data_IF_277353762646
#
_entry.id   IF_277353762646
#
_cell.length_a   1.000
_cell.length_b   1.000
_cell.length_c   1.000
_cell.angle_alpha   90.00
_cell.angle_beta   90.00
_cell.angle_gamma   90.00
#
_symmetry.space_group_name_H-M   'P 1'
#
loop_
_entity.id
_entity.type
_entity.pdbx_description
1 polymer ?
#
# COMPACT_ATOMS: atom_id res chain seq x y z
N UNK A 1 23.92 83.63 -30.11
CA UNK A 1 22.36 83.10 -30.57
C UNK A 1 22.84 81.81 -31.04
N UNK A 2 21.67 81.39 -30.98
CA UNK A 2 20.87 80.02 -31.61
C UNK A 2 21.36 78.79 -31.53
N UNK A 3 21.16 78.14 -30.14
CA UNK A 3 21.10 76.70 -30.03
C UNK A 3 20.63 75.88 -31.70
N UNK A 4 21.51 75.08 -32.36
CA UNK A 4 20.66 74.11 -33.29
C UNK A 4 20.72 72.31 -32.01
N UNK A 5 19.81 72.21 -31.70
CA UNK A 5 19.79 70.80 -31.04
C UNK A 5 19.31 69.66 -32.25
N UNK A 6 20.05 68.60 -32.68
CA UNK A 6 19.95 67.51 -33.86
C UNK A 6 19.60 66.26 -32.42
N UNK A 7 18.37 66.28 -32.94
CA UNK A 7 17.69 65.19 -31.97
C UNK A 7 17.81 63.82 -32.83
N UNK A 8 18.49 62.47 -32.41
CA UNK A 8 18.26 61.36 -32.83
C UNK A 8 17.29 60.79 -32.49
N UNK A 9 16.38 60.33 -33.24
CA UNK A 9 15.37 59.46 -32.78
C UNK A 9 15.32 57.66 -32.84
N UNK A 10 15.50 57.27 -31.58
CA UNK A 10 15.49 56.18 -31.78
C UNK A 10 14.65 55.24 -31.05
N UNK A 11 14.07 54.69 -32.15
CA UNK A 11 12.74 53.72 -31.78
C UNK A 11 12.46 52.58 -31.27
N UNK A 12 12.60 52.85 -29.83
CA UNK A 12 12.82 51.42 -29.42
C UNK A 12 10.92 51.33 -29.41
N UNK A 13 11.33 50.05 -30.58
CA UNK A 13 10.57 48.93 -30.92
C UNK A 13 10.23 48.09 -29.38
N UNK A 14 9.30 48.52 -28.69
CA UNK A 14 8.70 47.54 -27.38
C UNK A 14 7.77 46.58 -28.37
N UNK A 15 8.73 45.14 -28.53
CA UNK A 15 7.38 43.99 -28.72
C UNK A 15 7.08 43.96 -27.51
N UNK A 16 5.85 44.16 -27.10
CA UNK A 16 4.70 43.73 -26.05
C UNK A 16 4.43 42.20 -26.92
N UNK A 17 5.59 41.16 -26.08
CA UNK A 17 4.82 39.66 -25.95
C UNK A 17 3.50 39.95 -25.02
N UNK A 18 2.43 39.41 -26.17
CA UNK A 18 1.50 39.05 -25.10
C UNK A 18 1.56 37.85 -24.12
N UNK A 19 1.95 37.77 -23.17
CA UNK A 19 1.98 36.77 -22.13
C UNK A 19 0.14 37.13 -22.15
N UNK A 20 -0.86 35.99 -22.25
CA UNK A 20 -1.71 36.43 -21.73
C UNK A 20 -1.90 35.64 -20.25
N UNK A 21 -2.36 36.60 -19.64
CA UNK A 21 -2.88 36.50 -18.00
C UNK A 21 -3.67 35.53 -17.58
N UNK A 22 -3.83 34.89 -16.27
CA UNK A 22 -4.79 33.93 -16.11
C UNK A 22 -6.13 34.63 -15.68
N UNK A 23 -6.27 35.85 -15.71
CA UNK A 23 -7.58 36.72 -15.27
C UNK A 23 -8.74 36.13 -16.06
N UNK A 24 -8.92 35.45 -17.32
CA UNK A 24 -10.01 35.06 -17.84
C UNK A 24 -10.63 33.96 -17.98
N UNK A 25 -10.62 32.96 -16.85
CA UNK A 25 -10.49 31.87 -16.38
C UNK A 25 -11.79 32.17 -15.76
N UNK A 26 -13.24 31.53 -15.94
CA UNK A 26 -14.13 31.86 -15.36
C UNK A 26 -14.81 30.23 -14.59
N UNK A 27 -14.57 30.11 -13.54
CA UNK A 27 -14.67 29.38 -12.13
C UNK A 27 -14.57 29.07 -11.38
N UNK A 28 -15.21 28.77 -9.73
CA UNK A 28 -14.55 28.44 -8.85
C UNK A 28 -13.76 27.37 -8.42
N UNK A 29 -12.38 27.29 -8.49
CA UNK A 29 -11.93 25.97 -7.90
C UNK A 29 -12.44 26.01 -6.22
N UNK A 30 -12.78 24.65 -5.46
CA UNK A 30 -13.24 25.05 -4.14
C UNK A 30 -11.83 25.04 -3.39
N UNK A 31 -11.66 25.71 -1.90
CA UNK A 31 -10.26 24.95 -1.85
C UNK A 31 -10.79 23.54 -0.98
N UNK A 32 -9.88 22.48 -1.21
CA UNK A 32 -9.40 21.32 -1.21
C UNK A 32 -9.66 20.62 -2.64
N UNK A 33 -10.15 21.00 -3.46
CA UNK A 33 -10.35 19.96 -4.78
C UNK A 33 -9.40 19.99 -5.40
N UNK A 34 -8.93 18.91 -5.50
CA UNK A 34 -7.31 18.55 -6.06
C UNK A 34 -7.16 18.67 -7.74
N UNK A 35 -8.95 19.04 -8.32
CA UNK A 35 -8.89 19.36 -9.36
C UNK A 35 -9.64 20.42 -10.11
N UNK A 36 -9.30 21.32 -10.53
CA UNK A 36 -10.42 22.68 -11.02
C UNK A 36 -10.83 22.12 -12.76
N UNK A 37 -12.07 22.44 -12.75
CA UNK A 37 -12.67 22.55 -14.22
C UNK A 37 -12.87 24.17 -14.43
N UNK A 38 -12.18 24.54 -15.26
CA UNK A 38 -12.22 25.95 -15.51
C UNK A 38 -13.46 25.99 -16.96
N UNK A 39 -13.63 27.23 -17.56
CA UNK A 39 -14.29 27.91 -18.56
C UNK A 39 -13.45 28.89 -19.06
N UNK A 40 -13.33 28.92 -20.42
CA UNK A 40 -13.48 30.77 -21.23
C UNK A 40 -14.16 30.99 -22.11
N UNK A 41 -14.97 31.81 -22.25
CA UNK A 41 -15.48 32.23 -22.70
C UNK A 41 -14.84 33.41 -24.17
N UNK A 42 -14.86 32.91 -25.33
CA UNK A 42 -13.99 33.29 -26.61
C UNK A 42 -14.67 33.41 -27.78
N UNK A 43 -15.02 34.51 -28.16
CA UNK A 43 -16.01 35.11 -29.70
C UNK A 43 -16.92 33.63 -29.65
N UNK A 44 -17.88 33.88 -28.96
CA UNK A 44 -19.12 32.65 -28.86
C UNK A 44 -18.38 31.54 -28.60
N UNK A 45 -17.43 31.04 -28.61
CA UNK A 45 -16.39 29.61 -28.23
C UNK A 45 -16.68 29.79 -26.64
N UNK A 46 -16.78 28.32 -26.16
CA UNK A 46 -16.37 27.88 -25.26
C UNK A 46 -15.11 26.82 -24.47
N UNK A 47 -14.31 27.31 -23.96
CA UNK A 47 -13.05 26.73 -23.97
C UNK A 47 -13.09 25.76 -22.85
N UNK A 48 -13.16 24.70 -22.17
CA UNK A 48 -12.84 23.87 -21.22
C UNK A 48 -11.29 23.98 -20.63
N UNK A 49 -10.67 24.18 -19.60
CA UNK A 49 -9.69 23.76 -18.61
C UNK A 49 -9.56 22.93 -17.80
N UNK A 50 -8.69 21.72 -17.44
CA UNK A 50 -8.66 21.21 -16.24
C UNK A 50 -7.19 21.97 -15.84
N UNK A 51 -6.95 22.03 -14.36
CA UNK A 51 -6.06 22.67 -13.75
C UNK A 51 -5.77 21.35 -12.30
N UNK A 52 -4.52 20.58 -12.33
CA UNK A 52 -4.22 19.72 -11.79
C UNK A 52 -3.81 20.43 -10.14
N UNK A 53 -4.17 20.35 -9.28
CA UNK A 53 -3.42 21.50 -7.85
C UNK A 53 -3.21 19.97 -6.35
N UNK A 54 -2.81 18.73 -7.01
CA UNK A 54 -1.57 18.37 -6.35
C UNK A 54 -0.32 18.87 -6.60
N UNK A 55 0.46 18.21 -5.56
CA UNK A 55 1.90 19.17 -5.41
C UNK A 55 2.35 18.45 -6.62
N UNK A 56 3.07 19.87 -7.53
CA UNK A 56 3.71 20.26 -8.72
C UNK A 56 2.52 19.46 -9.99
N UNK A 57 1.34 19.54 -9.67
CA UNK A 57 0.54 19.06 -10.35
C UNK A 57 0.97 17.11 -11.55
N UNK A 58 1.60 16.52 -10.73
CA UNK A 58 2.26 15.04 -10.94
C UNK A 58 1.40 13.74 -10.32
N UNK A 59 0.32 14.41 -9.43
CA UNK A 59 -0.87 13.06 -9.20
C UNK A 59 -2.04 13.17 -10.00
N UNK A 60 -2.03 12.34 -10.92
CA UNK A 60 -3.08 11.96 -11.33
C UNK A 60 -4.38 11.81 -11.16
N UNK A 61 -5.40 13.04 -11.80
CA UNK A 61 -7.10 12.34 -11.77
C UNK A 61 -7.21 12.47 -13.11
N UNK A 62 -8.30 11.62 -13.21
CA UNK A 62 -8.86 11.59 -14.59
C UNK A 62 -10.76 12.23 -14.06
N UNK A 63 -10.96 13.40 -15.00
CA UNK A 63 -11.92 14.19 -15.16
C UNK A 63 -12.57 13.73 -16.45
N UNK A 64 -14.00 13.07 -16.40
CA UNK A 64 -15.04 13.07 -17.19
C UNK A 64 -16.28 13.61 -17.64
N UNK A 65 -16.44 14.33 -18.85
CA UNK A 65 -17.45 15.38 -19.58
C UNK A 65 -18.28 14.48 -19.87
N UNK A 66 -19.24 14.75 -19.31
CA UNK A 66 -20.77 14.07 -20.13
C UNK A 66 -21.50 15.31 -20.68
N UNK A 67 -21.61 15.78 -21.70
CA UNK A 67 -22.60 16.45 -22.07
C UNK A 67 -24.22 16.38 -21.99
N UNK A 68 -25.12 16.25 -21.24
CA UNK A 68 -26.64 15.94 -21.04
C UNK A 68 -27.56 16.69 -22.51
N UNK A 69 -27.03 17.89 -22.82
CA UNK A 69 -27.73 18.60 -23.82
C UNK A 69 -25.95 19.35 -24.25
N UNK A 70 -26.59 19.70 -25.40
CA UNK A 70 -25.49 19.97 -26.57
C UNK A 70 -26.68 20.69 -27.85
N UNK A 71 -27.22 21.99 -27.40
CA UNK A 71 -27.66 22.93 -28.31
C UNK A 71 -27.10 23.73 -29.20
N UNK A 72 -26.90 23.89 -30.56
CA UNK A 72 -26.22 24.59 -31.52
C UNK A 72 -24.80 24.71 -31.11
N UNK A 73 -24.39 23.93 -30.16
CA UNK A 73 -22.30 24.36 -30.48
C UNK A 73 -22.06 22.56 -30.70
N UNK A 74 -21.16 22.30 -31.45
CA UNK A 74 -20.37 20.87 -31.49
C UNK A 74 -19.00 20.95 -30.85
N UNK A 75 -18.42 19.90 -30.00
CA UNK A 75 -17.45 19.86 -29.44
C UNK A 75 -15.98 19.68 -30.77
N UNK A 76 -14.92 20.26 -30.11
CA UNK A 76 -13.59 19.72 -30.95
C UNK A 76 -12.95 18.01 -30.24
N UNK A 77 -13.80 18.04 -29.77
CA UNK A 77 -13.64 15.94 -28.93
C UNK A 77 -14.31 15.14 -29.27
N UNK A 78 -14.90 13.86 -29.75
CA UNK A 78 -15.86 13.44 -29.39
C UNK A 78 -16.32 13.20 -28.07
N UNK A 79 -17.65 13.09 -27.71
CA UNK A 79 -17.97 12.78 -26.74
C UNK A 79 -18.96 11.26 -26.06
N UNK A 80 -18.71 10.90 -25.08
CA UNK A 80 -18.24 11.44 -24.01
C UNK A 80 -16.80 11.71 -23.97
N UNK A 81 -15.72 12.37 -23.25
CA UNK A 81 -14.97 12.74 -23.34
C UNK A 81 -14.07 12.41 -21.65
N UNK A 82 -13.19 12.02 -21.65
CA UNK A 82 -12.32 11.82 -20.61
C UNK A 82 -10.73 12.59 -20.24
N UNK A 83 -10.29 12.93 -19.42
CA UNK A 83 -9.31 13.37 -19.79
C UNK A 83 -8.24 13.48 -18.06
N UNK A 84 -7.11 12.89 -18.61
CA UNK A 84 -6.01 12.46 -17.14
C UNK A 84 -5.02 13.74 -16.77
N UNK A 85 -5.13 14.64 -15.69
CA UNK A 85 -4.62 15.22 -15.54
C UNK A 85 -3.33 15.22 -14.78
N UNK A 86 -2.09 14.65 -15.92
CA UNK A 86 -0.77 14.52 -15.44
C UNK A 86 0.38 15.73 -16.16
N UNK A 87 1.12 16.08 -15.18
CA UNK A 87 2.15 16.93 -15.43
C UNK A 87 2.28 18.31 -15.51
N UNK A 88 1.16 18.90 -15.15
CA UNK A 88 1.19 20.70 -14.84
C UNK A 88 0.58 21.00 -13.86
N UNK A 89 0.61 21.92 -13.11
CA UNK A 89 -0.09 22.57 -12.30
C UNK A 89 -0.77 23.48 -12.75
N UNK A 90 -0.54 24.09 -13.81
CA UNK A 90 -0.98 25.35 -14.85
C UNK A 90 -2.54 24.63 -15.45
N UNK A 91 -3.49 25.37 -15.82
CA UNK A 91 -4.92 25.01 -16.66
C UNK A 91 -3.98 24.36 -17.81
N UNK A 92 -4.88 23.47 -18.40
CA UNK A 92 -4.40 22.94 -19.33
C UNK A 92 -6.13 22.96 -20.30
N UNK A 93 -6.17 23.56 -21.68
CA UNK A 93 -7.21 23.23 -22.42
C UNK A 93 -7.24 21.94 -23.03
N UNK A 94 -8.74 21.88 -22.51
CA UNK A 94 -8.94 20.03 -23.08
C UNK A 94 -10.10 19.82 -24.15
N UNK A 95 -11.13 20.79 -24.30
CA UNK A 95 -11.92 20.72 -25.14
C UNK A 95 -12.49 22.04 -25.51
N UNK A 96 -13.18 22.46 -26.85
CA UNK A 96 -13.98 23.36 -27.38
C UNK A 96 -15.19 23.51 -27.79
N UNK A 97 -16.00 23.96 -27.37
CA UNK A 97 -17.30 23.69 -28.15
C UNK A 97 -17.15 24.97 -28.69
N UNK A 98 -17.72 24.55 -30.07
CA UNK A 98 -17.53 26.16 -31.39
C UNK A 98 -19.61 25.74 -31.46
N UNK A 99 -19.81 26.89 -32.08
CA UNK A 99 -21.52 27.09 -32.28
C UNK A 99 -21.37 26.97 -33.97
N UNK A 100 -22.60 25.89 -34.21
CA UNK A 100 -22.98 24.95 -35.21
C UNK A 100 -23.45 26.42 -35.76
N UNK A 101 -23.99 27.49 -35.67
CA UNK A 101 -24.55 28.50 -36.45
C UNK A 101 -24.32 30.22 -35.11
N UNK A 102 -23.98 30.86 -35.83
CA UNK A 102 -22.89 32.21 -34.79
C UNK A 102 -24.47 33.16 -34.65
N UNK A 103 -25.31 32.87 -35.33
CA UNK A 103 -26.41 34.05 -35.25
C UNK A 103 -27.94 33.24 -34.32
N UNK A 104 -27.60 31.82 -33.96
CA UNK A 104 -28.68 31.50 -32.60
C UNK A 104 -27.65 31.03 -31.66
N UNK A 105 -28.55 31.18 -30.27
CA UNK A 105 -28.09 31.04 -28.91
C UNK A 105 -27.72 29.90 -29.47
N UNK A 106 -26.59 29.32 -28.26
CA UNK A 106 -25.81 28.02 -27.84
C UNK A 106 -26.15 27.84 -26.49
N UNK A 107 -26.57 26.70 -25.51
CA UNK A 107 -26.91 26.17 -24.85
C UNK A 107 -26.60 24.70 -24.55
N UNK A 108 -25.96 24.42 -23.36
CA UNK A 108 -25.40 22.81 -22.66
C UNK A 108 -26.04 22.62 -21.27
N UNK A 109 -25.63 21.59 -20.74
CA UNK A 109 -25.44 20.97 -19.55
C UNK A 109 -24.17 20.39 -19.64
N UNK A 110 -23.78 19.84 -18.41
CA UNK A 110 -22.93 18.85 -17.92
C UNK A 110 -22.84 18.08 -16.72
N UNK A 111 -22.59 17.06 -16.67
CA UNK A 111 -22.50 15.84 -15.53
C UNK A 111 -20.96 15.85 -16.17
N UNK A 112 -20.18 16.45 -14.70
CA UNK A 112 -18.29 16.91 -15.27
C UNK A 112 -17.99 15.80 -13.51
N UNK A 113 -17.37 14.69 -13.72
CA UNK A 113 -17.00 13.60 -12.66
C UNK A 113 -15.39 13.86 -12.52
N UNK A 114 -14.54 13.55 -11.64
CA UNK A 114 -13.62 13.92 -10.90
C UNK A 114 -13.34 13.15 -10.43
N UNK A 115 -11.84 11.73 -10.39
CA UNK A 115 -11.78 11.12 -9.51
C UNK A 115 -10.32 11.12 -9.84
N UNK A 116 -9.85 10.41 -8.47
CA UNK A 116 -8.39 9.96 -8.31
C UNK A 116 -7.54 8.80 -9.16
N UNK A 117 -6.40 9.05 -10.17
CA UNK A 117 -6.30 7.73 -10.51
C UNK A 117 -6.06 8.06 -11.98
N UNK A 118 -5.25 7.15 -12.65
CA UNK A 118 -5.40 6.76 -14.33
C UNK A 118 -5.86 5.37 -14.50
N UNK A 119 -6.06 5.29 -15.32
CA UNK A 119 -7.39 3.98 -16.33
C UNK A 119 -6.38 3.28 -16.15
N UNK A 120 -5.26 3.78 -16.93
CA UNK A 120 -3.98 3.43 -17.87
C UNK A 120 -3.05 2.37 -16.69
N UNK A 121 -3.58 2.77 -15.50
CA UNK A 121 -1.98 2.86 -14.63
C UNK A 121 -1.75 0.79 -14.12
N UNK A 122 -2.54 0.13 -14.89
CA UNK A 122 -1.77 -1.29 -14.70
C UNK A 122 -1.34 -1.36 -15.76
N UNK A 123 -0.89 -0.84 -16.95
CA UNK A 123 -0.23 -0.83 -17.95
C UNK A 123 1.09 -0.40 -17.74
N UNK A 124 1.49 -0.26 -17.08
CA UNK A 124 3.35 0.33 -16.58
C UNK A 124 3.58 -0.48 -15.39
N UNK A 125 4.51 -1.68 -16.35
CA UNK A 125 4.90 -3.03 -15.71
C UNK A 125 6.20 -2.33 -14.93
N UNK A 126 6.90 -0.93 -15.02
CA UNK A 126 7.96 -0.99 -14.56
C UNK A 126 7.48 -0.79 -13.28
N UNK A 127 6.06 -0.62 -12.11
CA UNK A 127 6.06 -0.26 -10.92
C UNK A 127 6.23 -1.50 -10.10
N UNK A 128 7.51 -1.36 -9.30
CA UNK A 128 7.37 -2.20 -7.84
C UNK A 128 6.97 -1.95 -6.68
N UNK A 129 5.78 -2.16 -5.93
CA UNK A 129 5.90 -2.29 -4.39
C UNK A 129 6.45 -3.00 -3.38
N UNK A 130 6.88 -2.51 -2.28
CA UNK A 130 7.17 -2.72 -0.88
C UNK A 130 6.29 -3.93 -0.05
N UNK A 131 6.56 -4.67 0.79
CA UNK A 131 5.26 -5.23 1.56
C UNK A 131 5.44 -4.23 2.72
N UNK A 132 3.83 -4.24 2.77
CA UNK A 132 3.51 -2.91 3.51
C UNK A 132 3.63 -3.13 5.02
N UNK A 133 4.75 -3.99 5.48
CA UNK A 133 4.96 -4.26 7.40
C UNK A 133 6.30 -4.18 7.42
N UNK A 134 6.46 -4.22 8.70
CA UNK A 134 8.24 -4.09 9.28
C UNK A 134 8.40 -5.71 9.68
N UNK A 135 7.45 -6.68 9.75
CA UNK A 135 7.80 -7.86 10.09
C UNK A 135 7.58 -9.14 9.17
N UNK A 136 7.95 -10.28 9.68
CA UNK A 136 7.39 -11.43 8.77
C UNK A 136 5.67 -11.39 8.75
N UNK A 137 5.26 -11.81 7.56
CA UNK A 137 3.53 -11.88 7.50
C UNK A 137 3.55 -12.84 6.37
N UNK A 138 2.22 -13.53 7.06
CA UNK A 138 1.71 -14.66 6.12
C UNK A 138 0.64 -14.00 5.30
N UNK A 139 0.19 -14.54 4.07
CA UNK A 139 -0.95 -14.14 2.94
C UNK A 139 -1.68 -14.78 3.84
N UNK A 140 -3.01 -14.59 4.08
CA UNK A 140 -4.01 -15.01 4.33
C UNK A 140 -5.02 -15.29 3.70
N UNK A 141 -5.28 -14.69 2.65
CA UNK A 141 -6.26 -14.83 1.66
C UNK A 141 -5.40 -13.60 0.69
N UNK A 142 -5.30 -14.57 -0.72
CA UNK A 142 -4.50 -13.81 -2.04
C UNK A 142 -5.26 -13.32 -2.60
N UNK A 143 -4.72 -13.34 -3.86
CA UNK A 143 -5.61 -12.92 -5.20
C UNK A 143 -6.58 -13.92 -5.82
N UNK A 144 -7.63 -13.48 -6.15
CA UNK A 144 -9.16 -14.44 -6.78
C UNK A 144 -9.68 -15.10 -5.67
N UNK A 145 -9.31 -14.81 -4.27
CA UNK A 145 -9.77 -15.45 -3.28
C UNK A 145 -11.43 -15.80 -3.09
N UNK A 146 -11.79 -16.43 -2.47
CA UNK A 146 -13.00 -17.12 -1.92
C UNK A 146 -14.00 -16.46 -1.49
N UNK A 147 -13.62 -15.72 -0.71
CA UNK A 147 -14.21 -14.90 0.60
C UNK A 147 -14.72 -13.67 -0.03
N UNK A 148 -13.90 -12.56 -0.27
CA UNK A 148 -13.70 -11.41 -0.53
C UNK A 148 -13.53 -10.54 -1.74
N UNK A 149 -12.42 -11.54 -2.41
CA UNK A 149 -11.25 -11.08 -2.82
C UNK A 149 -11.63 -11.52 -4.56
N UNK A 150 -13.15 -11.17 -5.02
CA UNK A 150 -13.60 -11.52 -6.25
C UNK A 150 -13.87 -10.19 -7.39
N UNK A 151 -14.26 -10.23 -8.35
CA UNK A 151 -14.45 -8.94 -9.23
C UNK A 151 -13.78 -7.73 -8.80
N UNK A 152 -13.65 -6.38 -8.43
CA UNK A 152 -13.69 -5.23 -8.75
C UNK A 152 -12.50 -5.71 -7.54
N UNK A 153 -12.36 -6.28 -6.38
CA UNK A 153 -11.08 -7.02 -5.48
C UNK A 153 -10.97 -7.98 -6.03
N UNK A 154 -10.54 -8.65 -7.24
CA UNK A 154 -9.74 -9.88 -7.55
C UNK A 154 -8.27 -10.04 -7.08
N UNK A 155 -7.72 -8.81 -6.84
CA UNK A 155 -6.14 -8.34 -6.78
C UNK A 155 -5.33 -7.81 -5.38
N UNK A 156 -6.91 -7.95 -3.90
CA UNK A 156 -6.98 -7.92 -2.80
C UNK A 156 -5.47 -9.13 -2.55
N UNK A 157 -5.16 -8.72 -1.13
CA UNK A 157 -4.10 -9.25 -0.60
C UNK A 157 -4.21 -9.14 1.27
N UNK A 158 -4.43 -10.08 1.70
CA UNK A 158 -4.71 -10.29 3.13
C UNK A 158 -3.28 -10.70 4.59
N UNK A 159 -2.84 -9.43 4.61
CA UNK A 159 -1.55 -10.01 5.77
C UNK A 159 -2.16 -10.47 7.08
N UNK A 160 -1.83 -11.40 7.19
CA UNK A 160 -2.09 -11.76 8.99
C UNK A 160 -1.18 -11.25 9.72
N UNK A 161 -1.66 -9.78 10.57
CA UNK A 161 -0.69 -9.57 11.61
C UNK A 161 -1.53 -8.91 12.78
N UNK A 162 -0.91 -9.27 13.43
CA UNK A 162 -1.49 -8.93 14.93
C UNK A 162 -1.69 -7.19 15.18
N UNK A 163 -3.26 -6.98 15.69
CA UNK A 163 -3.27 -5.64 15.54
C UNK A 163 -2.24 -4.48 16.24
N UNK A 164 -1.76 -3.46 15.97
CA UNK A 164 -0.96 -2.81 16.46
C UNK A 164 0.50 -3.18 15.92
N UNK A 165 0.83 -3.56 14.67
CA UNK A 165 1.42 -4.12 14.14
C UNK A 165 2.11 -3.11 13.07
N UNK A 166 3.12 -2.26 12.65
CA UNK A 166 3.60 -1.23 12.26
C UNK A 166 3.19 -1.37 10.51
N UNK A 167 1.92 -0.35 9.86
CA UNK A 167 2.05 -0.62 8.18
C UNK A 167 2.81 0.41 7.60
N UNK A 168 3.41 -0.17 6.92
CA UNK A 168 4.20 1.27 5.86
C UNK A 168 3.51 1.14 4.64
N UNK A 169 3.77 2.35 3.69
CA UNK A 169 3.92 2.46 2.90
C UNK A 169 4.26 1.67 1.49
N UNK A 170 3.41 1.21 0.92
CA UNK A 170 4.09 0.18 -0.01
C UNK A 170 5.06 0.74 -1.08
N UNK A 171 4.53 1.58 -1.48
CA UNK A 171 4.97 2.85 -2.05
C UNK A 171 5.06 4.40 -2.39
N UNK A 172 5.95 5.16 -2.35
CA UNK A 172 5.83 6.81 -1.86
C UNK A 172 4.37 7.59 -2.52
N UNK A 173 3.86 8.60 -2.62
CA UNK A 173 2.69 8.84 -3.23
C UNK A 173 2.22 9.82 -2.50
N UNK A 174 0.73 10.77 -2.83
CA UNK A 174 0.24 11.46 -2.11
C UNK A 174 -1.32 10.95 -1.27
N UNK A 175 -1.25 11.42 0.10
CA UNK A 175 -2.15 10.77 0.70
C UNK A 175 -4.05 11.29 0.33
N UNK A 176 -4.55 10.55 -0.13
CA UNK A 176 -5.68 11.25 -0.61
C UNK A 176 -6.96 11.06 -0.02
N UNK A 177 -6.93 10.05 0.61
CA UNK A 177 -8.36 9.51 1.66
C UNK A 177 -7.75 9.02 2.76
N UNK A 178 -8.49 9.23 3.81
CA UNK A 178 -8.04 8.72 5.55
C UNK A 178 -9.46 8.26 6.27
N UNK A 179 -9.59 7.33 6.97
CA UNK A 179 -10.50 6.86 7.91
C UNK A 179 -10.04 6.36 9.29
N UNK A 180 -10.72 7.00 10.42
CA UNK A 180 -10.08 6.31 11.29
C UNK A 180 -10.65 6.42 12.64
N UNK A 181 -12.21 6.65 12.80
CA UNK A 181 -12.96 6.78 13.34
C UNK A 181 -13.65 5.18 13.92
N UNK A 182 -13.43 4.01 13.00
CA UNK A 182 -13.76 3.06 13.87
C UNK A 182 -13.27 2.35 14.81
N UNK A 183 -14.06 1.95 15.49
CA UNK A 183 -13.62 1.31 16.78
C UNK A 183 -13.61 -0.40 16.55
N UNK A 184 -14.43 -0.95 15.88
CA UNK A 184 -14.29 -2.40 15.85
C UNK A 184 -15.09 -2.64 14.92
N UNK A 185 -14.90 -4.46 14.44
CA UNK A 185 -14.93 -5.09 12.84
C UNK A 185 -15.71 -6.22 13.83
N UNK A 186 -16.05 -6.84 12.60
CA UNK A 186 -17.07 -7.80 12.74
C UNK A 186 -17.81 -8.87 11.49
N UNK A 187 -18.07 -9.74 11.57
CA UNK A 187 -18.62 -10.56 9.97
C UNK A 187 -20.63 -10.24 9.33
N UNK A 188 -20.58 -9.01 9.74
CA UNK A 188 -21.63 -9.09 9.72
C UNK A 188 -22.11 -7.97 8.98
N UNK A 189 -23.59 -7.75 8.14
CA UNK A 189 -23.76 -6.74 7.32
C UNK A 189 -23.26 -5.06 7.51
N UNK A 190 -23.63 -5.23 9.08
CA UNK A 190 -23.31 -3.89 10.13
C UNK A 190 -22.08 -3.11 9.99
N UNK A 191 -20.77 -3.99 9.46
CA UNK A 191 -19.51 -3.87 9.13
C UNK A 191 -18.83 -3.26 7.67
N UNK A 192 -19.89 -3.44 6.96
CA UNK A 192 -19.05 -3.10 5.59
C UNK A 192 -18.64 -2.31 5.13
N UNK A 193 -18.94 -1.03 5.63
CA UNK A 193 -18.67 0.21 5.66
C UNK A 193 -17.80 0.62 6.86
N UNK A 194 -17.47 0.07 7.72
CA UNK A 194 -16.96 0.77 9.03
C UNK A 194 -15.68 0.10 9.43
N UNK A 195 -14.56 0.16 8.11
CA UNK A 195 -13.50 -0.04 8.37
C UNK A 195 -12.77 1.23 8.14
N UNK A 196 -11.19 1.59 9.20
CA UNK A 196 -10.33 2.40 8.71
C UNK A 196 -9.38 2.46 7.78
N UNK A 197 -9.17 3.18 7.13
CA UNK A 197 -7.90 3.29 6.59
C UNK A 197 -7.02 4.40 5.41
N UNK A 198 -6.32 3.76 4.49
CA UNK A 198 -5.58 4.94 4.50
C UNK A 198 -5.04 5.02 3.14
N UNK A 199 -5.48 5.70 1.54
CA UNK A 199 -5.01 5.72 0.35
C UNK A 199 -4.03 6.51 -0.07
N UNK A 200 -3.62 6.10 -0.51
CA UNK A 200 -2.30 6.70 -1.23
C UNK A 200 -2.74 7.22 -2.82
N UNK A 201 -2.24 8.18 -3.37
CA UNK A 201 -2.29 8.11 -5.15
C UNK A 201 -0.80 8.19 -5.36
N UNK A 202 -0.57 7.37 -6.35
CA UNK A 202 1.28 7.19 -6.88
C UNK A 202 1.62 8.17 -8.19
N UNK A 203 2.30 8.27 -8.60
CA UNK A 203 2.25 9.19 -9.82
C UNK A 203 2.55 8.77 -11.14
N UNK A 204 2.36 7.27 -11.08
CA UNK A 204 1.73 6.78 -12.18
C UNK A 204 -0.26 6.63 -11.83
N UNK A 205 -0.47 6.80 -10.98
CA UNK A 205 -2.03 7.09 -11.11
C UNK A 205 -2.71 5.50 -10.52
N UNK A 206 -1.91 4.70 -10.38
CA UNK A 206 -2.44 3.48 -9.23
C UNK A 206 -2.72 4.43 -7.52
N UNK A 207 -3.43 3.69 -6.91
CA UNK A 207 -3.92 3.78 -5.52
C UNK A 207 -3.76 2.92 -4.52
N UNK A 208 -3.05 2.83 -3.99
CA UNK A 208 -3.06 1.97 -2.85
C UNK A 208 -3.97 2.30 -1.77
N UNK A 209 -4.81 1.20 -0.92
CA UNK A 209 -5.18 1.26 0.31
C UNK A 209 -4.83 0.13 1.03
N UNK A 210 -4.76 0.63 2.12
CA UNK A 210 -4.86 -0.07 3.34
C UNK A 210 -5.39 -0.05 4.27
N UNK A 211 -6.25 -1.31 4.64
CA UNK A 211 -7.96 -1.55 5.35
C UNK A 211 -7.86 -1.58 6.62
N UNK A 212 -8.65 -2.17 7.09
CA UNK A 212 -8.50 -2.64 8.61
C UNK A 212 -8.05 -2.30 9.69
N UNK A 213 -7.61 -0.72 9.12
CA UNK A 213 -6.73 -0.44 10.51
C UNK A 213 -7.22 0.01 12.16
N UNK A 214 -6.56 -0.37 13.10
CA UNK A 214 -6.78 0.22 14.25
C UNK A 214 -7.66 1.07 14.78
N UNK A 215 -8.20 1.94 15.34
CA UNK A 215 -8.71 2.80 16.12
C UNK A 215 -7.72 3.69 16.21
N UNK A 216 -7.84 5.28 15.73
CA UNK A 216 -6.43 5.85 16.10
C UNK A 216 -5.23 5.50 15.48
N UNK A 217 -5.72 4.47 14.13
CA UNK A 217 -4.00 4.47 13.98
C UNK A 217 -3.64 4.61 13.05
N UNK A 218 -4.40 5.73 12.52
CA UNK A 218 -4.05 6.69 10.90
C UNK A 218 -2.53 7.39 11.49
N UNK A 219 -1.37 7.76 10.96
CA UNK A 219 -0.29 8.67 11.51
C UNK A 219 -0.27 9.58 10.14
N UNK A 220 -1.31 9.46 9.10
CA UNK A 220 -0.82 10.52 8.23
C UNK A 220 -2.23 11.04 8.14
N UNK A 221 -1.94 12.54 7.02
CA UNK A 221 -3.17 13.26 7.07
C UNK A 221 -3.10 13.35 5.05
N UNK A 222 -4.70 13.63 4.65
CA UNK A 222 -4.68 14.04 3.63
C UNK A 222 -3.52 15.58 2.96
N UNK A 223 -3.59 15.01 2.04
CA UNK A 223 -2.60 15.69 1.48
C UNK A 223 -0.88 16.12 1.50
N UNK A 224 -0.56 14.92 2.82
CA UNK A 224 1.08 14.42 3.17
C UNK A 224 1.35 13.40 1.72
N UNK A 225 2.73 13.59 1.44
CA UNK A 225 3.60 13.38 0.37
C UNK A 225 4.61 12.31 1.26
N UNK A 226 4.35 10.87 1.18
CA UNK A 226 4.94 9.70 1.89
C UNK A 226 6.12 9.35 1.22
N UNK A 227 6.70 9.08 1.59
CA UNK A 227 7.94 8.23 0.90
C UNK A 227 7.66 6.83 1.16
N UNK A 228 8.01 5.45 0.21
CA UNK A 228 8.18 4.40 0.23
C UNK A 228 8.88 3.65 1.65
N UNK A 229 8.01 2.96 2.18
CA UNK A 229 8.69 2.77 3.66
C UNK A 229 8.27 3.68 4.58
N UNK A 230 7.89 4.41 4.83
CA UNK A 230 7.33 5.32 6.01
C UNK A 230 6.07 4.67 6.57
N UNK A 231 6.36 5.14 7.96
CA UNK A 231 5.21 4.27 8.38
C UNK A 231 4.37 5.43 8.55
N UNK A 232 2.54 4.71 8.01
CA UNK A 232 1.49 5.41 7.75
C UNK A 232 0.20 5.21 9.12
N UNK A 233 0.92 3.96 9.55
CA UNK A 233 -0.21 3.43 10.60
C UNK A 233 0.23 2.39 11.07
N UNK A 234 -0.79 1.85 11.75
CA UNK A 234 -1.48 0.71 12.66
C UNK A 234 -2.18 -0.47 12.17
N UNK A 235 -1.72 -1.67 11.96
CA UNK A 235 -2.90 -2.57 11.38
C UNK A 235 -4.11 -2.86 12.73
N UNK A 236 -5.07 -3.51 11.87
CA UNK A 236 -6.32 -3.56 13.38
C UNK A 236 -7.29 -4.67 12.70
N UNK A 237 -8.56 -4.27 13.54
CA UNK A 237 -9.46 -5.31 12.88
C UNK A 237 -10.68 -4.39 12.77
N UNK A 238 -10.87 -3.28 12.44
CA UNK A 238 -11.89 -2.43 12.00
C UNK A 238 -12.70 -3.08 10.89
N UNK A 239 -13.93 -3.00 10.83
CA UNK A 239 -14.87 -2.74 9.91
C UNK A 239 -14.85 -4.49 8.95
N UNK A 240 -15.34 -4.78 8.31
CA UNK A 240 -15.79 -6.20 7.60
C UNK A 240 -14.68 -7.13 7.88
N UNK A 241 -14.90 -7.64 8.83
CA UNK A 241 -13.47 -8.42 9.26
C UNK A 241 -13.30 -9.38 10.19
N UNK A 242 -12.89 -10.56 10.31
CA UNK A 242 -12.97 -12.01 10.97
C UNK A 242 -12.17 -11.99 11.81
N UNK A 243 -11.27 -11.30 11.81
CA UNK A 243 -9.37 -11.56 12.46
C UNK A 243 -8.77 -10.33 11.81
N UNK A 244 -7.61 -10.00 13.10
CA UNK A 244 -6.57 -8.94 13.10
C UNK A 244 -6.18 -9.35 11.29
N UNK A 245 -5.67 -8.45 10.64
CA UNK A 245 -5.17 -8.18 9.47
C UNK A 245 -4.97 -7.04 8.73
N UNK A 246 -3.56 -7.11 7.57
CA UNK A 246 -4.06 -5.70 7.07
C UNK A 246 -4.46 -6.20 5.31
N UNK A 247 -5.78 -5.75 5.10
CA UNK A 247 -6.00 -5.61 3.76
C UNK A 247 -5.22 -4.90 3.28
N UNK A 248 -4.40 -5.11 1.95
CA UNK A 248 -4.32 -4.20 0.99
C UNK A 248 -4.39 -4.81 -0.69
N UNK A 249 -4.50 -3.75 -1.26
CA UNK A 249 -5.04 -3.58 -2.56
C UNK A 249 -4.44 -2.38 -3.81
N UNK A 250 -3.82 -2.48 -4.63
CA UNK A 250 -4.04 -1.74 -5.61
C UNK A 250 -4.90 -1.31 -6.76
N UNK A 251 -5.46 -0.16 -6.56
CA UNK A 251 -6.58 0.24 -7.47
C UNK A 251 -6.27 1.07 -8.92
N UNK A 252 -6.95 1.20 -9.65
CA UNK A 252 -7.48 1.85 -10.93
C UNK A 252 -8.74 2.55 -11.08
N UNK A 253 -9.55 3.83 -11.65
CA UNK A 253 -10.72 4.04 -12.00
C UNK A 253 -10.83 2.63 -13.55
N UNK A 254 -11.95 2.49 -13.34
CA UNK A 254 -12.57 1.60 -14.49
C UNK A 254 -12.89 2.18 -15.81
N UNK A 255 -12.80 1.69 -16.80
CA UNK A 255 -12.69 2.56 -17.83
C UNK A 255 -14.44 3.11 -18.09
N UNK A 256 -15.38 3.01 -17.85
CA UNK A 256 -16.92 3.32 -17.47
C UNK A 256 -16.63 5.19 -16.01
N UNK A 257 -15.50 4.98 -15.40
CA UNK A 257 -15.10 5.61 -14.24
C UNK A 257 -16.15 5.81 -13.45
N UNK A 258 -16.80 4.64 -12.86
CA UNK A 258 -17.94 4.75 -12.16
C UNK A 258 -17.43 4.01 -10.78
N UNK A 259 -17.09 2.58 -10.99
CA UNK A 259 -16.27 1.95 -9.75
C UNK A 259 -14.41 1.92 -10.10
N UNK A 260 -13.48 1.62 -9.02
CA UNK A 260 -12.21 1.18 -8.56
C UNK A 260 -12.13 -0.39 -8.87
N UNK A 261 -11.09 -0.78 -9.54
CA UNK A 261 -10.88 -2.00 -9.71
C UNK A 261 -9.27 -2.53 -9.48
N UNK A 262 -9.25 -3.32 -8.54
CA UNK A 262 -7.62 -4.04 -8.42
C UNK A 262 -6.78 -4.27 -9.73
N UNK A 263 -5.56 -4.58 -9.46
CA UNK A 263 -5.10 -4.87 -10.74
C UNK A 263 -3.86 -5.69 -9.93
N UNK A 264 -2.86 -6.63 -10.90
CA UNK A 264 -1.83 -7.62 -10.45
C UNK A 264 -1.07 -6.19 -9.89
N UNK A 265 -0.05 -6.64 -9.12
CA UNK A 265 0.92 -6.14 -8.79
C UNK A 265 2.34 -6.91 -8.09
N UNK A 266 3.70 -6.06 -8.79
CA UNK A 266 4.44 -7.41 -8.43
C UNK A 266 5.36 -6.22 -7.04
N UNK A 267 5.86 -7.10 -6.27
CA UNK A 267 6.62 -7.01 -4.79
C UNK A 267 8.34 -7.06 -4.44
N UNK A 268 8.81 -6.61 -4.15
CA UNK A 268 9.92 -6.51 -3.62
C UNK A 268 10.05 -7.54 -2.32
N UNK A 269 10.66 -8.75 -2.54
CA UNK A 269 10.36 -9.80 -1.39
C UNK A 269 11.53 -10.04 -1.11
N UNK A 270 11.88 -10.87 0.26
CA UNK A 270 13.23 -11.75 0.69
C UNK A 270 13.09 -12.79 -0.18
N UNK A 271 12.51 -13.14 -1.43
CA UNK A 271 12.84 -13.87 -2.26
C UNK A 271 13.15 -13.59 -3.43
N UNK A 272 13.34 -12.02 -3.19
CA UNK A 272 13.77 -11.02 -5.04
C UNK A 272 12.18 -10.79 -5.21
N UNK A 273 11.98 -10.16 -6.65
CA UNK A 273 10.93 -9.61 -7.23
C UNK A 273 9.79 -10.65 -7.28
N UNK A 274 8.52 -10.46 -6.87
CA UNK A 274 7.79 -11.62 -7.13
C UNK A 274 6.37 -11.46 -7.84
N UNK A 275 5.75 -11.52 -9.15
CA UNK A 275 5.12 -10.92 -9.49
C UNK A 275 3.53 -11.64 -9.28
N UNK A 276 4.07 -12.29 -8.29
CA UNK A 276 2.37 -12.77 -7.37
C UNK A 276 2.77 -13.34 -6.58
N UNK A 277 1.89 -13.13 -4.63
CA UNK A 277 2.28 -13.58 -3.51
C UNK A 277 1.36 -14.76 -3.30
N UNK A 278 1.43 -15.82 -3.14
CA UNK A 278 1.30 -16.89 -3.05
C UNK A 278 0.27 -17.32 -1.52
N UNK A 279 -1.08 -17.46 -1.41
CA UNK A 279 -1.88 -17.68 -0.09
C UNK A 279 -1.22 -18.78 0.75
N UNK A 280 -1.08 -18.29 1.77
CA UNK A 280 -0.52 -19.30 2.76
C UNK A 280 1.24 -19.06 3.11
N UNK A 281 1.43 -19.02 2.07
CA UNK A 281 2.99 -18.52 2.04
C UNK A 281 3.13 -17.27 3.13
N UNK A 282 4.47 -17.57 3.58
CA UNK A 282 5.44 -15.45 4.81
C UNK A 282 6.09 -15.19 3.72
N UNK A 283 6.29 -14.25 4.06
CA UNK A 283 6.92 -12.88 3.17
C UNK A 283 7.59 -12.16 4.22
N UNK A 284 8.56 -11.92 3.66
CA UNK A 284 9.18 -10.27 4.72
C UNK A 284 9.70 -9.36 3.86
N UNK A 285 9.74 -7.92 4.15
CA UNK A 285 10.25 -7.03 3.18
C UNK A 285 11.61 -6.71 3.93
N UNK A 286 12.23 -6.83 2.87
CA UNK A 286 13.61 -6.76 2.63
C UNK A 286 14.22 -5.56 2.87
N UNK A 287 13.95 -4.56 3.41
CA UNK A 287 14.60 -3.19 3.74
C UNK A 287 15.15 -3.12 5.13
N UNK A 288 14.75 -3.89 5.79
CA UNK A 288 15.74 -3.93 7.41
C UNK A 288 17.04 -3.89 7.11
N UNK A 289 17.66 -3.26 7.36
CA UNK A 289 19.04 -3.38 7.87
C UNK A 289 19.70 -5.04 8.82
N UNK A 290 19.69 -5.97 8.24
CA UNK A 290 19.46 -7.04 8.55
C UNK A 290 19.83 -6.79 10.18
N UNK A 291 19.22 -7.50 11.46
CA UNK A 291 19.68 -7.95 12.35
C UNK A 291 21.07 -8.93 12.33
N UNK A 292 22.03 -8.20 12.31
CA UNK A 292 23.61 -8.98 12.32
C UNK A 292 23.41 -9.97 13.20
N UNK A 293 23.59 -11.39 12.72
CA UNK A 293 22.73 -12.56 13.08
C UNK A 293 22.41 -12.51 14.26
N UNK A 294 20.79 -12.68 14.39
CA UNK A 294 20.73 -12.84 16.35
C UNK A 294 21.21 -14.27 16.88
N UNK A 295 21.93 -13.80 17.76
CA UNK A 295 21.94 -14.25 18.91
C UNK A 295 20.97 -14.97 19.25
N UNK A 296 20.26 -15.69 19.36
CA UNK A 296 18.45 -15.50 20.06
C UNK A 296 19.11 -16.55 21.37
N UNK A 297 18.95 -15.51 22.26
CA UNK A 297 18.74 -15.43 23.62
C UNK A 297 17.30 -15.86 24.19
N UNK A 298 16.97 -16.92 24.20
CA UNK A 298 15.40 -17.32 24.84
C UNK A 298 16.00 -17.40 26.44
N UNK A 299 16.26 -16.78 27.17
CA UNK A 299 15.96 -17.24 28.55
C UNK A 299 14.64 -17.29 28.74
N UNK A 300 14.41 -18.67 29.54
CA UNK A 300 13.28 -18.98 29.98
C UNK A 300 12.01 -19.84 28.35
N UNK A 301 12.97 -20.72 27.80
CA UNK A 301 11.75 -21.94 27.40
C UNK A 301 11.25 -22.55 28.40
N UNK A 302 9.92 -22.43 28.14
CA UNK A 302 9.24 -23.23 29.18
C UNK A 302 8.76 -24.82 28.27
N UNK A 303 9.26 -25.72 29.12
CA UNK A 303 9.33 -27.06 28.76
C UNK A 303 6.99 -27.20 28.82
N UNK A 304 6.54 -27.33 27.85
CA UNK A 304 4.94 -27.93 27.78
C UNK A 304 4.37 -29.27 27.49
N UNK A 305 3.34 -29.49 28.00
CA UNK A 305 3.11 -31.00 28.32
C UNK A 305 1.93 -31.11 26.84
N UNK A 306 1.35 -30.25 26.47
CA UNK A 306 0.61 -30.66 24.96
C UNK A 306 0.64 -29.40 23.93
N UNK A 307 0.56 -29.52 22.73
CA UNK A 307 -0.03 -28.28 21.54
C UNK A 307 -1.07 -28.53 20.92
N UNK A 308 -2.08 -27.81 21.96
CA UNK A 308 -3.47 -28.31 21.16
C UNK A 308 -4.13 -26.78 20.83
N UNK A 309 -4.01 -26.84 19.63
CA UNK A 309 -4.94 -25.83 18.72
C UNK A 309 -3.83 -24.70 17.95
N UNK A 310 -2.51 -25.13 18.00
CA UNK A 310 -1.46 -23.69 17.43
C UNK A 310 -1.25 -22.99 19.01
N UNK A 311 -1.57 -23.14 20.20
CA UNK A 311 -1.38 -22.54 21.40
C UNK A 311 -0.40 -23.38 22.80
N UNK A 312 0.07 -22.90 23.09
CA UNK A 312 0.79 -23.76 24.20
C UNK A 312 0.23 -23.73 25.54
N UNK A 313 -0.42 -24.88 26.01
CA UNK A 313 -0.91 -25.42 27.44
C UNK A 313 -0.34 -26.18 28.50
N UNK A 314 -0.76 -25.42 29.78
CA UNK A 314 0.23 -26.29 31.05
C UNK A 314 1.42 -26.53 30.59
N UNK A 315 2.69 -25.16 30.73
CA UNK A 315 3.46 -24.91 30.83
C UNK A 315 4.01 -24.73 32.35
N UNK A 316 2.77 -25.39 33.26
CA UNK A 316 3.11 -25.11 35.01
C UNK A 316 3.85 -26.55 35.50
N UNK A 317 5.39 -26.52 34.98
CA UNK A 317 5.86 -27.34 36.09
C UNK A 317 5.51 -28.57 36.42
N UNK A 318 4.88 -29.40 35.43
CA UNK A 318 4.47 -31.27 35.29
C UNK A 318 5.05 -31.68 33.77
N UNK A 319 6.51 -31.98 34.30
CA UNK A 319 7.34 -32.38 33.09
C UNK A 319 7.33 -34.10 33.36
N UNK A 320 7.35 -34.42 31.68
CA UNK A 320 7.07 -35.81 32.16
C UNK A 320 7.93 -36.86 31.49
N UNK A 321 9.62 -37.60 32.20
CA UNK A 321 10.47 -37.89 31.52
C UNK A 321 10.20 -38.97 30.73
N UNK A 322 8.94 -39.72 30.28
CA UNK A 322 8.73 -40.88 29.81
C UNK A 322 7.96 -40.15 27.97
N UNK A 323 7.86 -39.04 28.05
CA UNK A 323 7.42 -38.86 26.63
C UNK A 323 8.83 -37.93 25.97
N UNK A 324 8.42 -38.29 24.61
CA UNK A 324 9.74 -37.69 23.95
C UNK A 324 9.94 -36.59 23.85
N UNK A 325 10.91 -35.29 24.18
CA UNK A 325 10.68 -33.71 23.66
C UNK A 325 11.25 -33.86 22.19
N UNK A 326 10.53 -32.68 21.38
CA UNK A 326 10.52 -32.42 20.50
C UNK A 326 10.92 -30.60 20.14
N UNK A 327 11.93 -30.30 19.30
CA UNK A 327 12.85 -28.94 18.96
C UNK A 327 11.98 -29.09 18.19
N UNK A 328 11.41 -27.55 17.46
CA UNK A 328 10.81 -26.94 16.54
C UNK A 328 11.51 -25.94 16.48
N UNK A 329 12.17 -25.33 14.72
CA UNK A 329 12.62 -24.47 14.54
C UNK A 329 11.80 -23.93 13.08
N UNK A 330 11.87 -22.73 13.58
CA UNK A 330 11.01 -21.78 11.99
C UNK A 330 12.31 -21.24 11.54
N UNK A 331 12.57 -21.27 10.19
CA UNK A 331 13.71 -20.23 9.84
C UNK A 331 13.03 -19.33 8.73
N UNK A 332 13.62 -18.07 8.44
CA UNK A 332 13.54 -17.35 7.67
C UNK A 332 13.48 -17.58 6.15
N UNK A 333 14.21 -17.98 5.16
CA UNK A 333 14.26 -18.68 4.40
C UNK A 333 14.60 -19.68 4.05
N UNK A 334 13.83 -20.66 3.62
CA UNK A 334 13.46 -22.12 2.91
C UNK A 334 15.33 -22.38 2.70
N UNK A 335 15.56 -23.40 2.83
CA UNK A 335 17.46 -23.79 2.40
C UNK A 335 17.44 -25.19 2.90
N UNK A 336 18.59 -25.58 2.89
CA UNK A 336 19.30 -27.09 3.17
C UNK A 336 20.44 -26.27 4.50
N UNK A 337 20.42 -26.32 5.42
CA UNK A 337 20.80 -25.53 6.50
C UNK A 337 21.68 -26.69 7.18
N UNK A 338 23.14 -26.67 7.48
CA UNK A 338 23.66 -27.39 8.38
C UNK A 338 23.84 -27.21 9.97
N UNK A 339 22.97 -26.89 10.82
CA UNK A 339 22.72 -26.28 11.97
C UNK A 339 23.36 -26.76 13.00
N UNK A 340 24.45 -26.35 13.32
CA UNK A 340 24.88 -26.72 14.84
C UNK A 340 23.76 -25.62 16.50
N UNK A 341 23.29 -26.58 16.73
CA UNK A 341 22.34 -25.94 17.71
C UNK A 341 22.79 -26.69 19.15
N UNK A 342 23.29 -25.28 19.93
CA UNK A 342 23.73 -25.56 21.31
C UNK A 342 22.62 -25.36 22.71
N UNK A 343 22.53 -26.21 23.38
CA UNK A 343 21.31 -26.34 24.57
C UNK A 343 22.10 -26.15 25.72
N UNK A 344 21.83 -25.48 26.47
CA UNK A 344 22.11 -25.18 27.80
C UNK A 344 21.78 -25.17 28.86
N UNK A 345 21.73 -25.79 30.09
CA UNK A 345 21.15 -25.72 31.35
C UNK A 345 21.39 -24.84 32.05
N UNK A 346 20.27 -24.03 33.09
CA UNK A 346 20.76 -23.56 34.35
C UNK A 346 22.06 -23.31 34.72
N UNK A 347 22.58 -24.11 35.16
CA UNK A 347 24.51 -24.75 35.41
C UNK A 347 24.88 -24.35 34.22
N UNK A 348 24.88 -23.80 32.98
CA UNK A 348 25.84 -23.41 32.12
C UNK A 348 26.61 -24.68 31.24
N UNK A 349 25.89 -25.72 31.80
CA UNK A 349 26.33 -27.31 31.19
C UNK A 349 25.70 -27.51 29.98
N UNK A 350 26.24 -27.60 28.46
CA UNK A 350 25.49 -27.02 27.17
C UNK A 350 26.11 -28.39 26.53
N UNK A 351 25.06 -29.07 25.51
CA UNK A 351 25.27 -29.74 24.37
C UNK A 351 24.60 -29.39 23.13
N UNK A 352 25.73 -29.94 22.33
CA UNK A 352 25.38 -29.53 21.20
C UNK A 352 24.96 -30.94 19.84
N UNK A 353 24.22 -30.16 18.91
CA UNK A 353 22.86 -31.08 18.12
C UNK A 353 23.53 -30.10 16.82
N UNK A 354 23.90 -31.22 16.23
CA UNK A 354 23.96 -31.18 14.66
C UNK A 354 22.34 -31.75 13.75
N UNK A 355 22.05 -30.60 13.37
CA UNK A 355 20.58 -30.44 12.63
C UNK A 355 20.58 -30.67 11.19
N UNK A 356 20.37 -31.02 10.30
CA UNK A 356 20.08 -30.89 8.83
C UNK A 356 18.71 -29.97 8.56
N UNK A 357 18.53 -29.10 8.16
CA UNK A 357 17.03 -28.57 7.96
C UNK A 357 17.01 -28.33 6.52
N UNK A 358 15.78 -29.26 5.90
CA UNK A 358 16.02 -29.90 4.48
C UNK A 358 14.95 -28.08 3.93
N UNK A 359 15.60 -28.34 2.75
CA UNK A 359 15.04 -26.66 1.74
C UNK A 359 13.66 -26.65 1.73
N UNK A 360 12.77 -27.52 1.59
CA UNK A 360 11.13 -27.42 1.21
C UNK A 360 10.65 -27.04 2.61
N UNK A 361 11.45 -26.86 3.60
CA UNK A 361 10.17 -27.02 5.17
C UNK A 361 10.47 -25.25 5.52
N UNK A 362 9.90 -24.43 5.72
CA UNK A 362 9.86 -23.26 7.00
C UNK A 362 10.11 -23.59 8.50
N UNK A 363 9.20 -24.66 8.63
CA UNK A 363 9.45 -25.11 9.98
C UNK A 363 9.68 -26.22 9.73
N UNK A 364 11.41 -27.27 10.62
CA UNK A 364 11.63 -28.10 11.11
C UNK A 364 11.58 -28.82 12.64
N UNK A 365 11.53 -29.88 12.83
CA UNK A 365 11.11 -30.56 14.10
C UNK A 365 12.03 -31.99 14.10
N UNK A 366 12.95 -31.44 15.16
CA UNK A 366 14.14 -32.26 15.80
C UNK A 366 13.31 -33.15 16.50
N UNK A 367 13.56 -34.40 16.94
CA UNK A 367 13.30 -35.46 17.78
C UNK A 367 14.65 -35.64 18.52
N UNK A 368 14.33 -35.43 19.97
CA UNK A 368 15.96 -35.83 20.32
C UNK A 368 15.02 -36.55 22.10
N UNK A 369 16.56 -37.73 22.75
CA UNK A 369 15.92 -38.16 23.53
C UNK A 369 16.81 -37.24 24.77
N UNK A 370 15.70 -37.34 26.33
CA UNK A 370 16.28 -36.86 27.16
C UNK A 370 17.84 -36.82 27.57
N UNK A 371 18.54 -38.20 27.30
CA UNK A 371 19.88 -38.30 27.94
C UNK A 371 20.72 -36.68 27.71
N UNK A 372 19.81 -35.81 26.43
CA UNK A 372 20.67 -35.02 25.84
C UNK A 372 19.87 -33.53 26.88
N UNK A 373 19.47 -33.77 27.71
CA UNK A 373 19.29 -32.68 29.03
C UNK A 373 19.18 -33.04 30.40
N UNK A 374 20.30 -32.22 30.89
CA UNK A 374 20.48 -33.01 32.44
C UNK A 374 18.81 -33.16 33.16
N UNK A 375 18.29 -34.31 34.28
CA UNK A 375 17.23 -35.18 33.83
C UNK A 375 16.23 -33.88 35.24
N UNK A 376 16.10 -33.06 34.89
CA UNK A 376 15.87 -31.95 36.07
C UNK A 376 15.09 -30.60 35.33
N UNK A 377 13.90 -30.67 35.97
CA UNK A 377 13.09 -29.32 35.28
C UNK A 377 13.79 -27.48 35.93
N UNK A 378 14.29 -27.00 34.66
CA UNK A 378 14.55 -25.65 34.62
C UNK A 378 14.32 -24.96 33.50
N UNK A 379 15.03 -23.48 33.55
CA UNK A 379 15.73 -23.15 32.71
C UNK A 379 16.22 -22.96 31.45
N UNK A 380 16.13 -23.13 29.91
CA UNK A 380 17.33 -24.28 29.58
C UNK A 380 17.41 -22.55 28.55
N UNK A 381 18.59 -22.47 27.76
CA UNK A 381 19.33 -21.80 26.64
C UNK A 381 19.18 -22.80 25.33
N UNK A 382 18.92 -21.59 24.46
CA UNK A 382 18.83 -22.62 23.05
C UNK A 382 19.83 -21.48 22.35
N UNK A 383 21.44 -22.10 21.58
CA UNK A 383 21.57 -21.12 20.79
C UNK A 383 21.90 -21.73 19.46
N UNK A 384 21.69 -20.75 18.29
CA UNK A 384 21.93 -21.32 17.30
C UNK A 384 22.90 -21.08 16.61
N UNK A 385 24.28 -21.47 16.08
CA UNK A 385 25.46 -21.13 16.23
C UNK A 385 25.83 -21.02 14.82
N UNK A 386 24.68 -20.58 13.80
CA UNK A 386 24.92 -20.52 12.25
C UNK A 386 24.33 -19.08 12.13
N UNK A 387 24.64 -18.75 10.96
CA UNK A 387 24.49 -17.07 10.53
C UNK A 387 23.21 -17.46 9.63
N UNK A 388 21.97 -18.05 10.78
CA UNK A 388 20.68 -18.19 9.86
C UNK A 388 19.56 -18.02 10.78
N UNK A 389 18.47 -17.07 10.10
CA UNK A 389 17.63 -16.19 10.64
C UNK A 389 16.59 -17.06 11.26
N UNK A 390 16.67 -17.23 12.54
CA UNK A 390 15.71 -18.03 13.05
C UNK A 390 14.28 -17.23 13.27
N UNK A 391 13.10 -17.70 13.17
CA UNK A 391 11.96 -16.55 13.03
C UNK A 391 11.56 -17.19 15.00
N UNK A 392 11.50 -18.48 15.11
CA UNK A 392 10.81 -18.56 16.98
C UNK A 392 11.27 -20.27 17.31
N UNK A 393 11.48 -19.99 18.02
CA UNK A 393 11.61 -21.63 18.97
C UNK A 393 11.00 -22.04 20.15
N UNK A 394 11.00 -23.37 19.99
CA UNK A 394 9.86 -24.54 20.74
C UNK A 394 10.54 -25.42 21.16
N UNK A 395 10.18 -26.31 22.39
CA UNK A 395 10.20 -27.48 23.04
C UNK A 395 9.27 -27.79 23.23
N UNK A 396 8.40 -28.91 23.13
CA UNK A 396 7.26 -29.39 23.04
C UNK A 396 7.57 -31.05 23.43
N UNK A 397 6.29 -31.73 24.57
CA UNK A 397 6.38 -33.19 24.83
C UNK A 397 5.28 -33.40 23.63
N UNK A 398 5.50 -34.64 22.97
CA UNK A 398 5.04 -35.57 22.17
C UNK A 398 4.68 -37.06 22.87
#
# INVERSE_FOLDING_TARGET
MRDRVVALFFIVAFSFGLSAETSDLEGECKPKEWICVLTRNDNNRIEFYVQNQTPSGEYPFVAYFNFTTLENFKSDVSLPFHFVSKGNSEPKKILTLSPLNIRKTGSYSSNIYVRAGDVDASKDRNVTYRLPFEIASRVGQGYNGKSTHSGEFSYALDFILPEGSSVLAARGGLVIATEDKFHSGGITPFFKDKANFIRILHKDGSIAEYGHLKHKGVLVRIGQVVQTGEKIGFSGNTGFSSAPHLHFHVLKPTIDFQTLESFPTSFETDEGLLDELKTGAVYWNPSNVLPAGKIFFEEDLKICSEFVQKKLSDCEEKFNPQKGPILVLEVRKPGKYDLKVEICNSESTCKRIDWVLQPQWKSSVFHFDWSLFPGHPGKYRIQVINDIEIIKTWIVEK
#
